data_IF_569611066918
#
_entry.id   IF_569611066918
#
_cell.length_a   1.000
_cell.length_b   1.000
_cell.length_c   1.000
_cell.angle_alpha   90.00
_cell.angle_beta   90.00
_cell.angle_gamma   90.00
#
_symmetry.space_group_name_H-M   'P 1'
#
loop_
_entity.id
_entity.type
_entity.pdbx_description
1 polymer ?
#
# COMPACT_ATOMS: atom_id res chain seq x y z
N UNK A 1 -9.19 21.54 -5.28
CA UNK A 1 -8.38 22.64 -5.60
C UNK A 1 -8.24 23.01 -3.77
N UNK A 2 -7.51 22.70 -3.05
CA UNK A 2 -6.82 24.42 -2.03
C UNK A 2 -7.06 23.80 -0.42
N UNK A 3 -7.44 22.38 -0.16
CA UNK A 3 -7.29 21.96 1.20
C UNK A 3 -6.04 21.88 1.84
N UNK A 4 -4.71 22.17 1.07
CA UNK A 4 -3.27 21.88 1.40
C UNK A 4 -2.82 22.91 0.93
N UNK A 5 -3.30 24.31 0.49
CA UNK A 5 -3.28 25.66 0.13
C UNK A 5 -3.51 26.53 1.54
N UNK A 6 -4.14 25.48 2.67
CA UNK A 6 -4.54 26.39 3.51
C UNK A 6 -4.30 25.56 4.90
N UNK A 7 -3.59 24.87 5.20
CA UNK A 7 -3.02 23.80 6.35
C UNK A 7 -2.17 23.41 5.51
N UNK A 8 -0.66 23.78 5.37
CA UNK A 8 0.37 22.77 5.51
C UNK A 8 1.21 21.31 5.83
N UNK A 9 1.21 20.26 5.45
CA UNK A 9 1.11 19.18 6.01
C UNK A 9 2.85 19.59 7.19
N UNK A 10 2.81 18.92 8.36
CA UNK A 10 3.89 19.31 9.27
C UNK A 10 4.87 18.11 8.33
N UNK A 11 6.18 18.44 8.85
CA UNK A 11 7.06 17.75 8.13
C UNK A 11 7.95 16.77 8.87
N UNK A 12 7.40 17.02 10.00
CA UNK A 12 7.73 15.56 10.88
C UNK A 12 6.81 14.28 10.93
N UNK A 13 7.36 13.02 10.80
CA UNK A 13 6.96 11.69 10.46
C UNK A 13 5.29 11.70 11.60
N UNK A 14 6.13 11.79 13.06
CA UNK A 14 5.09 11.38 13.93
C UNK A 14 3.70 12.86 13.93
N UNK A 15 4.00 13.99 13.71
CA UNK A 15 3.02 15.05 13.26
C UNK A 15 2.03 14.55 12.24
N UNK A 16 2.93 13.83 11.05
CA UNK A 16 1.94 13.41 10.18
C UNK A 16 1.02 12.24 10.00
N UNK A 17 1.39 11.48 10.67
CA UNK A 17 1.00 9.99 11.40
C UNK A 17 -0.44 10.25 12.48
N UNK A 18 -0.07 11.45 13.59
CA UNK A 18 -1.02 12.00 14.39
C UNK A 18 -2.09 12.57 13.31
N UNK A 19 -1.94 13.50 12.39
CA UNK A 19 -2.39 14.37 12.21
C UNK A 19 -3.57 13.67 11.05
N UNK A 20 -3.17 12.61 9.78
CA UNK A 20 -3.90 11.86 9.27
C UNK A 20 -4.41 10.55 10.27
N UNK A 21 -4.06 10.24 11.35
CA UNK A 21 -5.10 9.66 12.47
C UNK A 21 -6.09 10.31 12.83
N UNK A 22 -6.10 12.13 13.10
CA UNK A 22 -7.38 12.14 13.50
C UNK A 22 -8.47 12.34 12.18
N UNK A 23 -7.68 12.91 11.43
CA UNK A 23 -8.64 12.94 10.64
C UNK A 23 -9.22 11.31 9.60
N UNK A 24 -8.24 10.78 10.05
CA UNK A 24 -9.36 9.44 9.30
C UNK A 24 -10.24 8.75 10.32
N UNK A 25 -10.62 9.12 11.81
CA UNK A 25 -10.89 8.65 12.95
C UNK A 25 -12.36 9.37 12.62
N UNK A 26 -12.38 10.47 12.03
CA UNK A 26 -13.77 11.74 11.93
C UNK A 26 -14.69 10.78 10.59
N UNK A 27 -13.40 10.23 10.27
CA UNK A 27 -14.45 9.28 8.78
C UNK A 27 -15.28 8.11 9.04
N UNK A 28 -16.66 7.92 8.73
CA UNK A 28 -17.05 6.98 9.10
C UNK A 28 -17.14 5.77 8.84
N UNK A 29 -16.27 5.18 8.16
CA UNK A 29 -15.70 4.15 7.65
C UNK A 29 -14.34 3.61 8.49
N UNK A 30 -13.42 4.67 9.14
CA UNK A 30 -12.65 4.52 9.68
C UNK A 30 -12.58 5.00 11.38
N UNK A 31 -14.11 4.88 11.65
CA UNK A 31 -14.35 5.26 13.20
C UNK A 31 -14.29 4.20 14.08
N UNK A 32 -13.98 3.09 13.44
CA UNK A 32 -13.99 2.19 14.18
C UNK A 32 -12.50 1.11 13.96
N UNK A 33 -11.27 2.24 13.33
CA UNK A 33 -10.24 1.69 13.37
C UNK A 33 -9.64 1.98 14.65
N UNK A 34 -9.62 0.68 15.29
CA UNK A 34 -9.32 0.42 16.88
C UNK A 34 -8.26 -0.38 16.95
N UNK A 35 -6.87 -0.12 17.72
CA UNK A 35 -6.06 -1.30 17.77
C UNK A 35 -4.50 -0.72 17.58
N UNK A 36 -3.48 -1.42 17.26
CA UNK A 36 -2.22 -1.18 17.02
C UNK A 36 -2.32 -0.18 15.69
N UNK A 37 -2.29 1.04 15.71
CA UNK A 37 -1.49 1.77 14.52
C UNK A 37 0.15 1.16 14.32
N UNK A 38 0.43 1.27 13.22
CA UNK A 38 2.02 1.08 12.82
C UNK A 38 2.33 2.40 13.39
N UNK A 39 3.51 2.25 14.29
CA UNK A 39 4.14 3.51 14.82
C UNK A 39 4.70 4.03 13.80
N UNK A 40 5.38 5.37 13.95
CA UNK A 40 5.83 5.97 13.44
C UNK A 40 7.13 5.81 12.67
N UNK A 41 8.38 4.90 13.99
CA UNK A 41 9.51 3.92 13.73
C UNK A 41 9.33 2.89 12.81
N UNK A 42 8.17 2.64 12.60
CA UNK A 42 7.94 1.40 11.86
C UNK A 42 7.67 1.66 10.72
N UNK A 43 6.92 3.13 10.25
CA UNK A 43 7.31 3.70 8.56
C UNK A 43 8.20 4.28 8.52
N UNK A 44 9.34 4.65 9.29
CA UNK A 44 10.76 5.38 8.85
C UNK A 44 11.28 3.84 8.55
N UNK A 45 11.13 2.30 9.14
CA UNK A 45 11.94 1.56 8.73
C UNK A 45 11.05 1.49 7.39
N UNK A 46 9.66 1.67 7.48
CA UNK A 46 9.26 1.03 5.56
C UNK A 46 9.43 2.05 4.13
N UNK A 47 10.10 3.13 4.86
CA UNK A 47 10.11 4.07 3.55
C UNK A 47 11.85 3.91 3.45
N UNK A 48 12.86 3.50 4.81
CA UNK A 48 14.08 3.64 4.30
C UNK A 48 14.54 2.37 3.35
N UNK A 49 13.69 0.89 4.02
CA UNK A 49 14.41 -0.32 3.58
C UNK A 49 13.16 -0.70 3.36
N UNK A 50 12.15 -0.34 2.33
CA UNK A 50 11.07 -0.87 1.73
C UNK A 50 11.16 -2.52 1.71
N UNK A 51 12.07 -2.76 1.08
CA UNK A 51 12.43 -4.68 0.62
C UNK A 51 12.16 -5.21 1.96
N UNK A 52 13.02 -5.25 2.66
CA UNK A 52 13.31 -5.56 3.77
C UNK A 52 11.99 -5.71 4.85
N UNK A 53 11.29 -4.37 5.07
CA UNK A 53 9.71 -4.20 5.63
C UNK A 53 8.66 -5.57 4.96
N UNK A 54 8.91 -5.18 3.43
CA UNK A 54 7.82 -6.15 2.59
C UNK A 54 8.20 -7.73 3.16
N UNK A 55 9.56 -8.16 3.48
CA UNK A 55 9.63 -9.56 3.57
C UNK A 55 8.98 -9.53 5.27
N UNK A 56 9.29 -8.94 6.17
CA UNK A 56 9.09 -8.67 7.87
C UNK A 56 8.04 -8.96 7.76
N UNK A 57 6.83 -8.13 6.68
CA UNK A 57 5.54 -8.49 6.85
C UNK A 57 5.26 -9.40 6.83
N UNK A 58 5.42 -9.98 5.38
CA UNK A 58 4.77 -11.31 4.79
C UNK A 58 5.59 -12.70 5.61
N UNK A 59 6.59 -12.48 6.42
CA UNK A 59 6.87 -13.55 7.11
C UNK A 59 5.66 -13.54 8.28
N UNK A 60 5.19 -12.45 9.23
CA UNK A 60 4.48 -12.22 10.48
C UNK A 60 3.46 -12.00 10.03
N UNK A 61 2.88 -12.28 8.36
CA UNK A 61 1.47 -12.03 8.62
C UNK A 61 1.04 -13.73 8.60
N UNK A 62 -0.55 -13.79 8.44
CA UNK A 62 -1.18 -14.92 8.84
C UNK A 62 -1.61 -15.87 7.36
N UNK A 63 -1.33 -15.78 6.58
CA UNK A 63 -0.87 -15.95 5.32
C UNK A 63 -0.30 -17.24 5.25
N UNK A 64 -0.44 -18.44 4.56
CA UNK A 64 -0.20 -19.32 4.12
C UNK A 64 0.98 -19.71 3.53
N UNK A 65 1.99 -20.23 3.70
CA UNK A 65 3.08 -19.98 2.71
C UNK A 65 3.22 -20.48 1.42
N UNK A 66 2.03 -20.62 0.85
CA UNK A 66 1.79 -20.65 -0.48
C UNK A 66 0.96 -19.69 -0.63
N UNK A 67 -0.14 -18.73 0.31
CA UNK A 67 -0.27 -17.32 -0.06
C UNK A 67 0.93 -16.76 0.12
N UNK A 68 1.89 -16.51 0.93
CA UNK A 68 3.39 -15.82 0.84
C UNK A 68 4.11 -15.50 -0.28
N UNK A 69 4.36 -16.81 -1.00
CA UNK A 69 5.34 -17.10 -2.00
C UNK A 69 4.26 -16.58 -3.39
N UNK A 70 3.11 -16.32 -3.55
CA UNK A 70 2.25 -15.95 -4.63
C UNK A 70 2.17 -14.42 -4.43
N UNK A 71 2.14 -14.06 -2.92
CA UNK A 71 1.85 -12.51 -2.68
C UNK A 71 3.27 -11.57 -3.11
N UNK A 72 4.58 -12.49 -3.02
CA UNK A 72 5.68 -11.75 -2.99
C UNK A 72 6.33 -11.96 -4.37
N UNK A 73 5.98 -12.98 -5.09
CA UNK A 73 5.95 -13.08 -6.90
C UNK A 73 5.38 -11.67 -7.48
N UNK A 74 4.18 -11.90 -7.15
CA UNK A 74 2.97 -10.87 -7.85
C UNK A 74 3.89 -9.28 -7.40
N UNK A 75 4.40 -8.94 -6.31
CA UNK A 75 4.65 -7.64 -5.68
C UNK A 75 6.04 -7.71 -7.05
N UNK A 76 6.91 -8.71 -6.88
CA UNK A 76 8.22 -8.70 -7.85
C UNK A 76 7.87 -8.31 -9.19
N UNK A 77 7.23 -8.85 -9.70
CA UNK A 77 6.55 -8.55 -11.14
C UNK A 77 6.44 -7.65 -11.83
N UNK A 78 5.16 -7.02 -10.51
CA UNK A 78 4.34 -5.60 -10.65
C UNK A 78 5.63 -4.76 -10.80
N UNK A 79 6.29 -4.80 -9.80
CA UNK A 79 7.68 -3.73 -9.61
C UNK A 79 8.52 -3.78 -11.09
N UNK A 80 8.57 -5.16 -11.38
CA UNK A 80 9.59 -5.15 -12.71
C UNK A 80 8.32 -4.56 -13.73
N UNK A 81 6.98 -5.16 -13.61
CA UNK A 81 6.48 -4.51 -15.26
C UNK A 81 6.64 -2.68 -14.75
N UNK A 82 6.18 -2.11 -13.47
CA UNK A 82 6.79 -0.64 -13.51
C UNK A 82 7.59 0.00 -13.79
N UNK A 83 8.74 -0.79 -13.62
CA UNK A 83 10.41 -0.36 -14.34
C UNK A 83 10.28 -0.36 -15.70
N UNK A 84 9.82 -1.30 -16.56
CA UNK A 84 9.60 -1.64 -17.78
C UNK A 84 9.09 -0.99 -18.82
N UNK A 85 7.73 -0.45 -18.51
CA UNK A 85 6.59 0.03 -19.11
C UNK A 85 6.25 0.95 -18.01
N UNK A 86 5.93 2.04 -19.11
CA UNK A 86 4.83 3.18 -18.89
C UNK A 86 3.56 3.13 -19.40
N UNK A 87 3.28 1.96 -20.30
CA UNK A 87 2.05 1.76 -20.41
C UNK A 87 1.42 1.81 -18.83
N UNK A 88 0.06 2.17 -18.91
CA UNK A 88 -0.71 2.08 -17.30
C UNK A 88 -1.63 0.67 -17.97
N UNK A 89 -2.25 -0.21 -19.58
CA UNK A 89 -3.20 -0.74 -19.63
C UNK A 89 -2.27 -2.02 -19.24
N UNK A 90 -1.08 -2.60 -19.32
CA UNK A 90 -0.26 -3.52 -19.30
C UNK A 90 -0.34 -3.90 -18.00
N UNK A 91 -0.05 -3.24 -16.64
CA UNK A 91 0.16 -2.87 -15.71
C UNK A 91 -1.44 -3.68 -15.04
N UNK A 92 -2.17 -2.64 -15.41
CA UNK A 92 -3.80 -2.88 -15.16
C UNK A 92 -4.25 -4.15 -15.41
N UNK A 93 -3.77 -5.09 -16.60
CA UNK A 93 -3.93 -5.76 -16.86
C UNK A 93 -3.63 -6.99 -16.15
N UNK A 94 -2.30 -6.56 -15.83
CA UNK A 94 -1.37 -7.52 -15.08
C UNK A 94 -1.68 -7.91 -13.69
N UNK A 95 -2.44 -6.94 -13.14
CA UNK A 95 -3.03 -6.75 -11.79
C UNK A 95 -4.55 -7.20 -11.72
N UNK A 96 -5.07 -7.15 -12.78
CA UNK A 96 -6.59 -7.75 -12.50
C UNK A 96 -6.37 -8.73 -12.74
N UNK A 97 -5.66 -9.87 -13.65
CA UNK A 97 -5.29 -10.87 -14.31
C UNK A 97 -4.84 -11.81 -12.73
N UNK A 98 -4.38 -11.37 -11.51
CA UNK A 98 -3.78 -11.79 -10.40
C UNK A 98 -4.81 -11.81 -9.46
N UNK A 99 -6.11 -10.57 -9.92
CA UNK A 99 -6.79 -10.69 -9.06
C UNK A 99 -7.80 -11.74 -9.33
N UNK A 100 -8.09 -11.63 -10.42
CA UNK A 100 -9.16 -13.05 -11.28
C UNK A 100 -8.51 -14.48 -10.61
N UNK A 101 -7.34 -14.74 -11.02
CA UNK A 101 -6.47 -15.85 -10.36
C UNK A 101 -7.01 -16.28 -8.69
N UNK A 102 -6.98 -14.92 -8.24
CA UNK A 102 -6.89 -15.03 -6.68
C UNK A 102 -8.44 -15.57 -6.39
N UNK A 103 -9.16 -14.80 -6.69
CA UNK A 103 -11.00 -15.15 -6.80
C UNK A 103 -11.17 -16.34 -6.73
N UNK A 104 -10.52 -16.84 -7.72
CA UNK A 104 -11.22 -18.42 -8.31
C UNK A 104 -10.06 -19.54 -7.57
N UNK A 105 -9.58 -19.29 -7.12
CA UNK A 105 -8.49 -20.01 -6.16
C UNK A 105 -9.04 -20.96 -5.29
N UNK A 106 -9.43 -22.27 -5.26
CA UNK A 106 -10.00 -22.75 -3.94
C UNK A 106 -9.10 -23.32 -3.15
N UNK A 107 -7.49 -22.70 -3.25
CA UNK A 107 -6.27 -23.42 -2.49
C UNK A 107 -6.26 -22.31 -1.03
N UNK A 108 -7.19 -20.72 -1.06
CA UNK A 108 -6.85 -19.87 -0.34
C UNK A 108 -8.23 -19.63 0.49
N UNK A 109 -7.92 -19.73 1.66
CA UNK A 109 -9.22 -19.73 2.72
C UNK A 109 -9.77 -18.07 2.42
N UNK A 110 -10.90 -17.68 2.40
CA UNK A 110 -11.51 -16.26 2.56
C UNK A 110 -10.55 -15.63 3.10
N UNK A 111 -10.04 -15.48 4.27
CA UNK A 111 -9.32 -14.83 4.94
C UNK A 111 -8.25 -14.09 4.18
N UNK A 112 -7.32 -15.13 3.60
CA UNK A 112 -6.57 -14.87 2.91
C UNK A 112 -6.63 -14.36 1.26
N UNK A 113 -7.52 -14.08 1.16
CA UNK A 113 -7.96 -13.86 0.05
C UNK A 113 -8.73 -12.47 -0.17
N UNK A 114 -8.91 -12.32 1.24
CA UNK A 114 -9.49 -11.20 1.70
C UNK A 114 -8.40 -10.14 1.75
N UNK A 115 -6.97 -10.66 2.17
CA UNK A 115 -5.90 -10.14 2.29
C UNK A 115 -5.10 -9.53 1.45
N UNK A 116 -4.85 -10.66 0.48
CA UNK A 116 -4.18 -10.29 -0.93
C UNK A 116 -5.08 -9.07 -1.81
N UNK A 117 -6.64 -9.93 -1.78
CA UNK A 117 -7.44 -8.76 -2.86
C UNK A 117 -7.45 -7.44 -2.42
N UNK A 118 -6.80 -7.11 -0.91
CA UNK A 118 -7.12 -5.70 -0.33
C UNK A 118 -6.15 -5.12 -0.63
N UNK A 119 -4.67 -6.10 -1.03
CA UNK A 119 -3.29 -5.55 -1.24
C UNK A 119 -3.30 -4.90 -2.80
N UNK A 120 -3.73 -6.10 -3.10
CA UNK A 120 -3.82 -5.74 -5.21
C UNK A 120 -4.81 -4.48 -5.57
N UNK A 121 -5.93 -4.27 -4.46
CA UNK A 121 -7.10 -3.13 -4.57
C UNK A 121 -6.23 -2.01 -4.72
N UNK A 122 -5.53 -1.97 -3.42
CA UNK A 122 -4.64 -0.48 -3.43
C UNK A 122 -3.48 -0.19 -4.11
N UNK A 123 -3.45 -1.18 -4.68
CA UNK A 123 -2.08 -1.44 -5.67
C UNK A 123 -2.66 -0.68 -6.85
N UNK A 124 -3.93 -1.27 -7.83
CA UNK A 124 -4.21 -0.95 -8.66
C UNK A 124 -4.49 0.76 -8.50
N UNK A 125 -5.18 1.53 -7.66
CA UNK A 125 -5.98 2.35 -7.38
C UNK A 125 -4.70 3.76 -7.25
N UNK A 126 -3.41 3.06 -6.73
CA UNK A 126 -2.50 3.72 -6.63
C UNK A 126 -1.82 3.48 -7.72
N UNK A 127 -1.04 2.46 -8.54
CA UNK A 127 -0.70 2.97 -10.20
C UNK A 127 -2.01 3.72 -10.98
N UNK A 128 -2.79 3.84 -10.88
CA UNK A 128 -4.16 4.36 -11.50
C UNK A 128 -3.85 6.08 -11.02
N UNK A 129 -3.46 6.53 -9.94
CA UNK A 129 -3.52 7.92 -9.25
C UNK A 129 -2.33 8.45 -10.13
N UNK A 130 -0.90 7.60 -10.24
CA UNK A 130 0.54 7.46 -10.50
C UNK A 130 0.15 8.35 -12.56
N UNK A 131 -0.50 7.25 -13.30
CA UNK A 131 -1.07 8.02 -14.40
C UNK A 131 -1.37 9.35 -14.88
N UNK A 132 -2.62 9.66 -13.68
CA UNK A 132 -3.06 11.44 -13.84
C UNK A 132 -1.88 12.12 -12.75
N UNK A 133 -0.75 12.20 -12.40
CA UNK A 133 0.49 12.62 -12.11
C UNK A 133 1.03 13.34 -13.16
N UNK A 134 1.07 14.95 -13.42
CA UNK A 134 2.54 15.68 -13.66
C UNK A 134 3.38 14.74 -14.01
N UNK A 135 4.27 14.32 -14.78
CA UNK A 135 5.61 14.11 -15.02
C UNK A 135 6.39 14.75 -14.11
N UNK A 136 6.95 14.81 -13.09
CA UNK A 136 8.23 15.89 -12.61
C UNK A 136 9.18 14.29 -13.17
N UNK A 137 10.58 15.17 -13.53
CA UNK A 137 11.66 14.23 -13.87
C UNK A 137 12.72 13.97 -12.96
N UNK A 138 11.95 13.09 -11.86
CA UNK A 138 12.78 12.46 -10.84
C UNK A 138 12.44 11.20 -10.87
N UNK A 139 13.70 10.34 -10.62
CA UNK A 139 13.53 8.83 -10.64
C UNK A 139 12.46 8.30 -9.51
N UNK A 140 12.10 9.48 -8.52
CA UNK A 140 11.46 8.99 -7.31
C UNK A 140 9.85 8.64 -7.32
N UNK A 141 9.62 8.44 -8.59
CA UNK A 141 8.09 7.78 -8.85
C UNK A 141 7.86 6.43 -8.27
N UNK A 142 8.30 5.56 -8.84
CA UNK A 142 8.59 4.15 -8.22
C UNK A 142 8.41 3.86 -7.00
N UNK A 143 9.57 4.52 -5.41
CA UNK A 143 9.33 4.87 -4.39
C UNK A 143 8.12 4.52 -3.98
N UNK A 144 7.56 5.36 -4.47
CA UNK A 144 6.25 5.75 -3.44
C UNK A 144 5.29 4.65 -4.04
N UNK A 145 5.40 3.99 -5.27
CA UNK A 145 4.40 2.99 -4.98
C UNK A 145 4.54 1.64 -4.87
N UNK A 146 6.15 1.28 -4.30
CA UNK A 146 6.54 0.13 -3.66
C UNK A 146 6.26 0.61 -1.95
N UNK A 147 6.55 2.00 -1.68
CA UNK A 147 5.99 2.42 -0.40
C UNK A 147 4.25 2.52 0.20
N UNK A 148 3.70 2.49 -0.93
CA UNK A 148 2.13 2.27 -1.13
C UNK A 148 1.61 0.66 -0.58
N UNK A 149 2.76 -0.20 -1.40
CA UNK A 149 2.63 -1.40 -1.76
C UNK A 149 2.50 -1.88 -0.45
N UNK A 150 3.78 -1.31 0.41
CA UNK A 150 4.21 -2.18 1.40
C UNK A 150 3.65 -2.02 2.99
N UNK A 151 3.24 -0.43 2.76
CA UNK A 151 1.53 0.09 3.70
C UNK A 151 1.14 -0.97 3.39
N UNK A 152 0.78 -1.35 2.65
CA UNK A 152 -1.09 -1.91 2.64
C UNK A 152 -0.64 -3.39 2.45
N UNK A 153 0.37 -4.21 2.45
CA UNK A 153 1.08 -5.66 3.33
C UNK A 153 1.05 -5.12 4.82
N UNK A 154 1.56 -4.35 5.22
CA UNK A 154 1.66 -3.93 6.89
C UNK A 154 0.07 -4.05 7.55
N UNK A 155 -0.20 -2.85 6.46
CA UNK A 155 -1.81 -3.22 6.89
C UNK A 155 -2.72 -3.87 7.26
N UNK A 156 -2.44 -5.33 6.08
CA UNK A 156 -3.34 -6.32 5.42
C UNK A 156 -3.93 -6.87 6.62
N UNK A 157 -2.70 -7.61 7.75
CA UNK A 157 -2.89 -8.12 8.60
C UNK A 157 -3.91 -7.94 9.81
N UNK A 158 -4.79 -6.36 9.89
CA UNK A 158 -5.14 -6.22 10.78
C UNK A 158 -6.90 -6.66 10.13
N UNK A 159 -7.16 -5.53 8.92
CA UNK A 159 -7.98 -5.70 8.39
C UNK A 159 -7.78 -4.53 6.96
N UNK A 160 -8.79 -4.86 6.42
CA UNK A 160 -8.62 -3.57 4.70
C UNK A 160 -8.41 -2.74 5.60
N UNK A 161 -9.50 -1.98 6.20
CA UNK A 161 -9.11 -0.47 6.74
C UNK A 161 -8.38 0.03 7.06
N UNK A 162 -7.34 -0.82 7.99
CA UNK A 162 -5.81 -0.65 8.67
C UNK A 162 -4.75 -0.49 6.92
N UNK A 163 -5.01 -1.68 6.11
CA UNK A 163 -4.56 -1.45 5.39
C UNK A 163 -4.39 0.01 4.10
N UNK A 164 -5.72 0.34 4.28
CA UNK A 164 -5.82 1.33 3.15
C UNK A 164 -4.99 2.55 4.15
N UNK A 165 -5.25 2.68 5.32
CA UNK A 165 -5.15 3.71 6.34
C UNK A 165 -2.99 3.37 6.38
N UNK A 166 -2.61 2.51 6.04
CA UNK A 166 -1.34 2.52 6.14
C UNK A 166 -0.36 2.76 5.02
N UNK A 167 -1.39 2.33 4.10
CA UNK A 167 -1.06 2.56 2.77
C UNK A 167 -0.98 4.27 2.49
N UNK A 168 -2.31 4.40 2.82
CA UNK A 168 -2.38 6.02 2.50
C UNK A 168 -1.19 7.28 3.35
N UNK A 169 -1.15 6.65 4.91
CA UNK A 169 0.09 7.40 5.05
C UNK A 169 1.74 7.28 4.74
N UNK A 170 1.68 6.02 4.42
CA UNK A 170 3.19 5.71 3.63
C UNK A 170 3.40 6.49 2.43
N UNK A 171 2.72 6.20 1.77
CA UNK A 171 2.71 7.34 0.47
C UNK A 171 2.04 8.94 0.92
N UNK A 172 1.54 9.21 1.72
CA UNK A 172 1.56 10.81 1.88
C UNK A 172 3.66 11.28 2.72
N UNK A 173 3.73 10.39 3.89
CA UNK A 173 5.17 10.84 3.88
C UNK A 173 6.20 10.45 3.00
N UNK A 174 6.21 9.62 2.25
CA UNK A 174 7.06 9.73 0.82
C UNK A 174 7.37 10.38 -0.02
N UNK A 175 5.91 11.21 -0.01
CA UNK A 175 6.18 12.49 -1.01
C UNK A 175 6.00 14.24 -0.25
N UNK A 176 6.25 14.04 1.09
CA UNK A 176 6.29 15.20 1.50
C UNK A 176 7.81 16.03 0.97
#
# INVERSE_FOLDING_TARGET
TSYYAHSPLPTETDSIVALLHSKATLHPYFSTLTGSLILPQEFEKLLSQPDIALQDFLQSSDLSEKAKISLSHYIEELLYYTHSSEDYAVIYDYITGYEHTIAGETLYSSNEKAIILSITSITRHSVYLKKKRPKKNTDLDWDWLTTNIVGATAGANGNTQKAIYTALVAGIIENK
#
